data_IF_869343619140
#
_entry.id   IF_869343619140
#
_cell.length_a   1.000
_cell.length_b   1.000
_cell.length_c   1.000
_cell.angle_alpha   90.00
_cell.angle_beta   90.00
_cell.angle_gamma   90.00
#
_symmetry.space_group_name_H-M   'P 1'
#
loop_
_entity.id
_entity.type
_entity.pdbx_description
1 polymer ?
#
# COMPACT_ATOMS: atom_id res chain seq x y z
N UNK A 1 5.21 -23.35 -32.00
CA UNK A 1 4.37 -24.07 -30.52
C UNK A 1 5.36 -23.69 -29.92
N UNK A 2 5.11 -22.68 -29.09
CA UNK A 2 5.68 -22.64 -27.72
C UNK A 2 5.63 -23.72 -26.73
N UNK A 3 6.62 -24.60 -26.15
CA UNK A 3 6.40 -25.13 -24.85
C UNK A 3 5.48 -24.08 -23.64
N UNK A 4 4.02 -24.40 -23.24
CA UNK A 4 3.64 -23.45 -22.56
C UNK A 4 4.22 -23.97 -21.07
N UNK A 5 4.89 -23.05 -20.30
CA UNK A 5 5.81 -23.16 -19.01
C UNK A 5 4.97 -24.09 -18.40
N UNK A 6 5.40 -24.65 -17.01
CA UNK A 6 4.79 -25.27 -16.01
C UNK A 6 3.95 -24.22 -15.52
N UNK A 7 2.76 -24.55 -14.82
CA UNK A 7 1.64 -23.94 -14.07
C UNK A 7 2.75 -24.04 -12.30
N UNK A 8 3.11 -22.58 -11.87
CA UNK A 8 3.16 -22.30 -10.51
C UNK A 8 2.34 -23.08 -9.38
N UNK A 9 2.48 -23.15 -8.39
CA UNK A 9 1.09 -22.52 -7.39
C UNK A 9 1.54 -21.26 -6.07
N UNK A 10 1.09 -20.23 -6.92
CA UNK A 10 0.48 -18.87 -5.30
C UNK A 10 0.13 -19.14 -4.24
N UNK A 11 1.04 -18.63 -3.00
CA UNK A 11 0.33 -18.59 -1.66
C UNK A 11 0.90 -17.36 -1.33
N UNK A 12 -0.17 -16.18 -0.88
CA UNK A 12 0.08 -15.13 -0.21
C UNK A 12 0.35 -15.46 1.37
N UNK A 13 0.93 -15.06 1.92
CA UNK A 13 1.82 -14.69 3.07
C UNK A 13 1.42 -13.38 3.70
N UNK A 14 0.67 -13.21 4.52
CA UNK A 14 0.69 -11.86 5.55
C UNK A 14 1.58 -11.48 6.55
N UNK A 15 2.35 -10.97 6.66
CA UNK A 15 3.61 -11.56 7.62
C UNK A 15 3.39 -10.25 8.67
N UNK A 16 3.39 -9.70 9.91
CA UNK A 16 3.49 -9.08 10.82
C UNK A 16 4.79 -8.83 11.05
N UNK A 17 5.71 -7.89 11.46
CA UNK A 17 7.12 -8.41 11.35
C UNK A 17 7.07 -7.54 13.05
N UNK A 18 8.32 -7.93 13.97
CA UNK A 18 8.41 -7.54 15.20
C UNK A 18 9.01 -5.88 14.76
N UNK A 19 9.34 -5.68 14.11
CA UNK A 19 9.32 -4.09 13.54
C UNK A 19 9.02 -3.68 11.96
N UNK A 20 8.53 -2.88 11.97
CA UNK A 20 8.61 -1.91 10.31
C UNK A 20 7.15 -2.67 10.03
N UNK A 21 6.42 -2.62 8.75
CA UNK A 21 4.97 -2.54 8.72
C UNK A 21 4.80 -4.24 7.90
N UNK A 22 3.30 -3.71 8.01
CA UNK A 22 3.09 -5.69 7.45
C UNK A 22 3.52 -5.69 6.02
N UNK A 23 3.60 -6.97 6.41
CA UNK A 23 3.76 -7.48 4.62
C UNK A 23 3.16 -8.09 3.84
N UNK A 24 2.77 -8.14 2.71
CA UNK A 24 2.18 -9.16 1.69
C UNK A 24 3.81 -10.12 1.54
N UNK A 25 3.87 -11.19 1.68
CA UNK A 25 5.08 -12.16 1.09
C UNK A 25 4.52 -13.24 -0.04
N UNK A 26 4.90 -12.85 -1.08
CA UNK A 26 4.31 -14.28 -2.36
C UNK A 26 5.17 -14.88 -2.17
N UNK A 27 4.93 -16.37 -2.17
CA UNK A 27 5.25 -17.69 -2.35
C UNK A 27 4.81 -18.30 -3.44
N UNK A 28 6.03 -18.60 -4.48
CA UNK A 28 5.42 -19.49 -5.39
C UNK A 28 5.95 -20.73 -5.02
N UNK A 29 5.24 -22.10 -5.73
CA UNK A 29 5.77 -23.17 -5.63
C UNK A 29 6.58 -23.62 -4.14
N UNK A 30 6.05 -22.85 -2.85
CA UNK A 30 6.69 -22.80 -1.53
C UNK A 30 7.94 -21.92 -1.27
N UNK A 31 8.34 -21.41 -2.69
CA UNK A 31 9.63 -20.54 -2.23
C UNK A 31 8.79 -18.91 -1.60
N UNK A 32 9.23 -18.10 -0.87
CA UNK A 32 9.65 -17.02 -1.01
C UNK A 32 9.93 -15.68 -1.62
N UNK A 33 9.86 -15.60 -2.62
CA UNK A 33 10.27 -14.69 -4.02
C UNK A 33 11.29 -13.36 -3.74
N UNK A 34 10.76 -12.98 -2.63
CA UNK A 34 11.06 -11.70 -1.69
C UNK A 34 12.52 -12.05 -1.18
N UNK A 35 12.79 -13.36 -0.85
CA UNK A 35 13.40 -13.87 0.25
C UNK A 35 14.88 -13.59 -0.38
N UNK A 36 14.88 -13.97 -2.13
CA UNK A 36 16.28 -14.47 -2.29
C UNK A 36 17.02 -13.32 -2.70
N UNK A 37 18.35 -13.04 -3.05
CA UNK A 37 19.13 -12.01 -3.22
C UNK A 37 18.62 -11.53 -4.57
N UNK A 38 19.13 -9.91 -4.95
CA UNK A 38 19.49 -9.00 -3.52
C UNK A 38 18.72 -8.93 -2.42
N UNK A 39 19.15 -9.48 -1.47
CA UNK A 39 18.40 -9.93 0.02
C UNK A 39 18.14 -8.17 0.33
N UNK A 40 17.30 -8.15 0.96
CA UNK A 40 16.54 -6.57 1.72
C UNK A 40 15.36 -5.99 1.02
N UNK A 41 14.13 -7.31 0.16
CA UNK A 41 13.02 -6.34 -0.05
C UNK A 41 11.89 -6.48 0.88
N UNK A 42 11.44 -6.16 1.85
CA UNK A 42 10.33 -6.13 2.11
C UNK A 42 9.35 -5.91 1.55
N UNK A 43 8.32 -6.78 1.78
CA UNK A 43 6.64 -7.06 0.96
C UNK A 43 6.08 -5.91 1.23
N UNK A 44 5.00 -5.46 0.13
CA UNK A 44 4.15 -3.78 0.10
C UNK A 44 3.09 -4.77 1.01
N UNK A 45 2.52 -3.13 1.43
CA UNK A 45 1.38 -3.69 2.75
C UNK A 45 0.09 -4.19 1.94
N UNK A 46 -0.33 -4.87 2.54
CA UNK A 46 -1.84 -5.70 2.36
C UNK A 46 -2.96 -5.10 1.51
N UNK A 47 -3.25 -3.61 2.03
CA UNK A 47 -4.28 -2.81 1.53
C UNK A 47 -3.70 -1.97 -0.22
N UNK A 48 -2.19 -2.40 -0.14
CA UNK A 48 -1.31 -1.93 -1.32
C UNK A 48 -1.85 -3.33 -2.13
N UNK A 49 -1.29 -4.13 -2.27
CA UNK A 49 -0.93 -5.51 -2.99
C UNK A 49 -2.57 -6.11 -3.32
N UNK A 50 -3.27 -6.13 -2.58
CA UNK A 50 -4.70 -6.68 -2.24
C UNK A 50 -5.69 -5.83 -2.60
N UNK A 51 -5.85 -4.49 -2.32
CA UNK A 51 -6.89 -3.25 -2.66
C UNK A 51 -7.06 -3.56 -4.43
N UNK A 52 -7.76 -2.27 -4.58
CA UNK A 52 -7.54 -1.67 -5.92
C UNK A 52 -6.55 -1.52 -6.74
N UNK A 53 -6.53 -2.21 -8.05
CA UNK A 53 -5.42 -1.78 -9.13
C UNK A 53 -4.08 -2.94 -8.58
N UNK A 54 -4.16 -3.29 -7.69
CA UNK A 54 -3.54 -4.73 -7.39
C UNK A 54 -3.71 -5.91 -7.83
N UNK A 55 -3.68 -6.92 -6.99
CA UNK A 55 -3.22 -8.38 -7.57
C UNK A 55 -4.40 -9.23 -7.93
N UNK A 56 -5.56 -8.39 -7.54
CA UNK A 56 -7.17 -8.65 -7.50
C UNK A 56 -7.50 -8.06 -8.92
N UNK A 57 -7.11 -6.86 -9.31
CA UNK A 57 -7.49 -6.56 -10.95
C UNK A 57 -6.65 -7.35 -11.95
N UNK A 58 -6.84 -8.44 -12.53
CA UNK A 58 -6.73 -8.91 -13.20
C UNK A 58 -7.85 -9.13 -14.40
N UNK A 59 -7.41 -8.47 -15.61
CA UNK A 59 -8.12 -8.27 -16.75
C UNK A 59 -7.05 -8.40 -18.26
N UNK A 60 -7.58 -8.55 -18.86
CA UNK A 60 -6.79 -8.71 -19.95
C UNK A 60 -5.70 -8.26 -20.23
N UNK A 61 -5.77 -6.25 -19.95
CA UNK A 61 -5.16 -5.22 -19.79
C UNK A 61 -3.83 -5.46 -18.91
N UNK A 62 -2.38 -5.73 -19.28
CA UNK A 62 -1.58 -5.71 -18.54
C UNK A 62 -1.59 -4.62 -17.35
N UNK A 63 -1.33 -4.24 -16.02
CA UNK A 63 -1.36 -3.54 -15.11
C UNK A 63 -0.04 -4.13 -14.45
N UNK A 64 0.80 -2.78 -13.76
CA UNK A 64 1.46 -3.03 -12.98
C UNK A 64 1.58 -3.15 -11.23
N UNK A 65 2.10 -4.09 -10.65
CA UNK A 65 2.01 -4.08 -8.90
C UNK A 65 3.61 -3.71 -8.41
N UNK A 66 3.11 -2.55 -7.14
CA UNK A 66 4.14 -3.02 -6.19
C UNK A 66 3.74 -4.01 -5.37
N UNK A 67 5.48 -4.91 -5.57
CA UNK A 67 5.64 -6.25 -4.24
C UNK A 67 6.18 -5.56 -3.27
N UNK A 68 7.20 -5.43 -3.71
CA UNK A 68 7.90 -5.07 -2.63
C UNK A 68 8.84 -3.92 -2.72
N UNK A 69 9.25 -3.36 -1.58
CA UNK A 69 10.47 -1.80 -1.63
C UNK A 69 11.71 -1.76 -0.59
N UNK A 70 12.66 -1.68 -0.56
CA UNK A 70 13.99 -1.66 0.09
C UNK A 70 13.26 -0.73 1.17
N UNK A 71 13.90 -1.31 2.54
CA UNK A 71 13.63 -0.37 3.97
C UNK A 71 13.88 0.54 4.17
N UNK A 72 14.07 1.57 3.31
CA UNK A 72 14.08 3.21 3.37
C UNK A 72 12.73 3.63 3.22
N UNK A 73 12.44 4.98 3.92
CA UNK A 73 11.21 5.61 3.48
C UNK A 73 11.10 6.12 2.26
N UNK A 74 12.59 6.59 1.56
CA UNK A 74 12.30 7.05 0.07
C UNK A 74 12.04 6.46 -1.04
N UNK A 75 11.33 6.34 -1.77
CA UNK A 75 11.44 6.08 -3.34
C UNK A 75 12.48 5.93 -3.85
N UNK A 76 13.17 6.54 -3.26
CA UNK A 76 14.59 6.15 -4.39
C UNK A 76 15.83 5.08 -4.12
N UNK A 77 15.27 4.33 -2.85
CA UNK A 77 16.21 3.25 -2.49
C UNK A 77 15.41 2.06 -3.05
N UNK A 78 14.32 1.88 -4.03
CA UNK A 78 14.44 1.11 -4.75
C UNK A 78 12.60 0.32 -4.45
N UNK A 79 11.91 -0.27 -5.81
CA UNK A 79 10.67 -1.11 -5.35
C UNK A 79 11.07 -2.14 -6.16
N UNK A 80 10.16 -3.39 -6.01
CA UNK A 80 10.06 -4.43 -6.95
C UNK A 80 8.59 -4.35 -7.60
N UNK A 81 8.35 -4.39 -9.07
CA UNK A 81 6.86 -4.19 -9.77
C UNK A 81 7.31 -5.61 -10.47
N UNK A 82 5.74 -5.61 -10.99
CA UNK A 82 5.92 -6.84 -11.65
C UNK A 82 4.50 -6.20 -12.77
N UNK A 83 4.35 -7.05 -13.78
CA UNK A 83 3.20 -6.94 -14.94
C UNK A 83 2.69 -8.12 -14.87
N UNK A 84 1.28 -7.70 -14.52
CA UNK A 84 0.33 -8.99 -13.93
C UNK A 84 -0.84 -8.71 -15.25
N UNK A 85 -1.06 -9.83 -15.95
CA UNK A 85 -1.84 -9.75 -17.34
C UNK A 85 -2.63 -11.58 -17.04
N UNK A 86 -3.86 -11.62 -17.86
CA UNK A 86 -4.47 -12.46 -18.20
C UNK A 86 -4.02 -13.02 -19.70
N UNK A 87 -3.92 -14.51 -19.72
CA UNK A 87 -3.74 -14.75 -20.81
C UNK A 87 -4.77 -16.33 -21.08
N UNK A 88 -6.08 -15.99 -21.31
CA UNK A 88 -7.07 -16.70 -21.25
C UNK A 88 -7.61 -17.66 -19.49
N UNK A 89 -6.50 -18.80 -19.52
CA UNK A 89 -7.34 -19.64 -18.14
C UNK A 89 -5.72 -19.28 -17.83
N UNK A 90 -5.15 -18.51 -17.80
CA UNK A 90 -3.80 -18.79 -16.69
C UNK A 90 -3.58 -16.77 -16.75
N UNK A 91 -2.94 -16.59 -16.04
CA UNK A 91 -2.40 -15.36 -14.76
C UNK A 91 -0.72 -15.32 -14.84
N UNK A 92 -0.28 -14.57 -15.99
CA UNK A 92 1.53 -14.51 -15.96
C UNK A 92 1.49 -13.12 -14.84
N UNK A 93 2.63 -13.00 -14.01
CA UNK A 93 3.49 -12.11 -13.76
C UNK A 93 4.88 -12.16 -14.93
N UNK A 94 5.49 -11.74 -14.96
CA UNK A 94 6.52 -11.17 -15.85
C UNK A 94 6.94 -9.31 -15.67
N UNK A 95 7.78 -8.79 -16.64
CA UNK A 95 8.20 -7.94 -16.51
C UNK A 95 8.56 -7.00 -15.27
N UNK A 96 9.47 -8.08 -14.31
CA UNK A 96 9.98 -7.44 -13.64
C UNK A 96 10.86 -6.31 -13.92
N UNK A 97 10.46 -4.81 -12.73
CA UNK A 97 11.46 -3.60 -12.48
C UNK A 97 11.34 -3.37 -11.46
N UNK A 98 13.13 -2.78 -10.94
CA UNK A 98 13.42 -2.18 -10.47
C UNK A 98 13.71 -0.60 -10.58
N UNK A 99 13.15 0.63 -9.98
CA UNK A 99 13.04 1.69 -10.89
C UNK A 99 14.72 2.36 -10.12
N UNK A 100 15.00 1.89 -9.10
CA UNK A 100 16.57 2.93 -8.29
C UNK A 100 17.50 1.82 -9.26
N UNK A 101 17.41 1.01 -10.56
CA UNK A 101 18.41 0.31 -10.93
C UNK A 101 18.54 -0.95 -10.27
N UNK A 102 19.45 -1.57 -11.39
CA UNK A 102 19.53 -3.39 -10.73
C UNK A 102 18.74 -4.18 -11.30
N UNK A 103 19.15 -5.39 -11.66
CA UNK A 103 18.53 -6.55 -12.49
C UNK A 103 17.26 -7.21 -11.12
N UNK A 104 15.96 -7.57 -11.55
CA UNK A 104 15.31 -8.11 -10.94
C UNK A 104 15.13 -9.50 -11.71
N UNK A 105 16.39 -10.01 -11.13
CA UNK A 105 16.27 -11.20 -12.10
C UNK A 105 15.33 -12.89 -11.70
N UNK A 106 13.99 -12.43 -11.87
CA UNK A 106 12.86 -13.16 -11.65
C UNK A 106 12.17 -13.52 -12.42
N UNK A 107 11.97 -15.02 -12.67
CA UNK A 107 11.39 -15.80 -14.57
C UNK A 107 10.24 -15.15 -14.08
N UNK A 108 9.64 -15.57 -15.34
CA UNK A 108 7.96 -15.34 -15.61
C UNK A 108 7.58 -16.16 -14.80
N UNK A 109 6.55 -16.19 -14.11
CA UNK A 109 5.32 -17.14 -13.05
C UNK A 109 3.78 -16.74 -13.98
N UNK A 110 3.43 -18.55 -13.85
CA UNK A 110 2.46 -18.49 -14.90
C UNK A 110 1.50 -19.66 -13.70
N UNK A 111 0.42 -19.07 -13.38
CA UNK A 111 -0.43 -19.47 -12.44
C UNK A 111 -2.13 -19.72 -13.06
N UNK A 112 -2.50 -20.77 -12.61
CA UNK A 112 -4.27 -21.22 -13.17
C UNK A 112 -5.35 -19.94 -12.69
N UNK A 113 -5.68 -19.37 -13.59
CA UNK A 113 -6.62 -18.36 -13.19
C UNK A 113 -7.32 -18.83 -12.17
N UNK A 114 -8.07 -19.55 -12.05
CA UNK A 114 -9.21 -20.06 -10.93
C UNK A 114 -8.47 -20.07 -9.70
N UNK A 115 -7.46 -20.90 -9.68
CA UNK A 115 -6.40 -20.60 -7.96
C UNK A 115 -5.97 -19.48 -7.47
N UNK A 116 -5.27 -18.66 -8.75
CA UNK A 116 -4.89 -17.57 -8.51
C UNK A 116 -5.94 -16.73 -7.91
N UNK A 117 -6.91 -16.14 -8.52
CA UNK A 117 -7.76 -15.53 -7.76
C UNK A 117 -8.70 -16.07 -6.96
N UNK A 118 -8.90 -17.60 -6.30
CA UNK A 118 -9.24 -18.30 -5.33
C UNK A 118 -8.08 -17.59 -4.14
N UNK A 119 -7.11 -17.79 -4.41
CA UNK A 119 -5.48 -17.68 -3.46
C UNK A 119 -5.81 -15.81 -3.17
N UNK A 120 -5.69 -15.06 -4.29
CA UNK A 120 -6.08 -13.46 -4.15
C UNK A 120 -7.24 -12.80 -3.34
N UNK A 121 -8.02 -13.67 -3.51
CA UNK A 121 -9.59 -13.38 -2.96
C UNK A 121 -9.63 -13.97 -1.21
N UNK A 122 -8.60 -15.32 -0.87
CA UNK A 122 -8.67 -15.40 0.08
C UNK A 122 -7.43 -14.76 1.37
N UNK A 123 -6.60 -14.20 0.78
CA UNK A 123 -5.69 -12.92 1.20
C UNK A 123 -6.42 -11.93 1.43
N UNK A 124 -7.53 -11.45 0.46
CA UNK A 124 -8.05 -10.13 0.54
C UNK A 124 -9.10 -10.29 2.07
N UNK A 125 -9.09 -11.19 2.37
CA UNK A 125 -10.50 -11.75 3.54
C UNK A 125 -10.16 -11.91 4.61
N UNK A 126 -8.67 -11.84 4.44
CA UNK A 126 -7.75 -12.83 5.62
C UNK A 126 -7.90 -11.27 6.59
N UNK A 127 -7.97 -11.41 7.51
CA UNK A 127 -8.14 -10.11 8.75
C UNK A 127 -7.63 -10.59 10.02
N UNK A 128 -6.67 -11.46 10.32
CA UNK A 128 -6.45 -12.20 11.45
C UNK A 128 -5.45 -11.34 11.53
N UNK A 129 -4.44 -11.07 11.19
CA UNK A 129 -3.42 -9.99 11.19
C UNK A 129 -3.50 -8.79 11.76
N UNK A 130 -4.14 -8.01 11.43
CA UNK A 130 -4.98 -6.87 11.79
C UNK A 130 -5.08 -6.83 13.50
N UNK A 131 -4.84 -5.66 13.97
CA UNK A 131 -5.13 -5.15 15.18
C UNK A 131 -6.35 -4.29 15.10
N UNK A 132 -6.94 -3.41 16.36
CA UNK A 132 -7.99 -2.59 16.53
C UNK A 132 -7.82 -1.23 15.70
N UNK A 133 -6.42 -0.48 15.69
CA UNK A 133 -6.61 0.68 15.23
C UNK A 133 -6.23 0.40 13.70
N UNK A 134 -5.59 -0.66 13.15
CA UNK A 134 -5.50 -1.43 11.59
C UNK A 134 -6.33 -1.43 10.88
N UNK A 135 -7.67 -1.80 11.91
CA UNK A 135 -8.94 -2.10 11.21
C UNK A 135 -9.27 -1.11 10.85
N UNK A 136 -10.01 -0.01 11.58
CA UNK A 136 -10.19 1.03 12.07
C UNK A 136 -9.84 2.25 11.20
N UNK A 137 -8.03 2.06 10.67
CA UNK A 137 -7.12 2.73 9.57
C UNK A 137 -7.53 2.74 8.45
N UNK A 138 -7.94 1.36 8.13
CA UNK A 138 -8.40 1.12 6.61
C UNK A 138 -9.99 1.56 6.60
N UNK A 139 -10.76 1.50 7.28
CA UNK A 139 -12.23 2.00 6.91
C UNK A 139 -11.96 3.67 7.15
N UNK A 140 -10.68 4.24 7.86
CA UNK A 140 -11.06 5.70 8.10
C UNK A 140 -10.80 6.11 6.46
N UNK A 141 -8.97 5.46 6.17
CA UNK A 141 -8.75 5.41 4.95
C UNK A 141 -9.62 5.59 3.77
N UNK A 142 -10.32 4.71 3.52
CA UNK A 142 -11.35 4.61 2.40
C UNK A 142 -12.44 5.75 2.09
N UNK A 143 -13.28 6.01 3.92
CA UNK A 143 -14.14 7.23 3.81
C UNK A 143 -13.05 8.85 3.52
N UNK A 144 -12.20 8.98 3.88
CA UNK A 144 -11.53 9.98 3.50
C UNK A 144 -10.92 10.30 1.98
N UNK A 145 -11.01 8.87 1.85
CA UNK A 145 -10.54 9.55 -0.14
C UNK A 145 -11.47 9.58 -1.22
N UNK A 146 -13.26 8.60 0.02
CA UNK A 146 -14.39 8.75 -0.98
C UNK A 146 -15.12 10.73 -0.17
N UNK A 147 -14.63 11.21 0.47
CA UNK A 147 -15.42 12.70 0.84
C UNK A 147 -13.78 13.62 0.30
N UNK A 148 -14.49 13.55 -1.07
CA UNK A 148 -13.81 15.42 -1.80
C UNK A 148 -14.55 16.20 -1.06
N UNK A 149 -15.05 16.71 -0.02
CA UNK A 149 -15.20 17.88 0.33
C UNK A 149 -14.43 18.14 1.24
N UNK A 150 -14.11 17.00 1.98
CA UNK A 150 -13.16 17.06 3.61
C UNK A 150 -11.32 17.41 2.48
N UNK A 151 -11.12 16.85 1.44
CA UNK A 151 -10.09 17.10 1.07
C UNK A 151 -10.29 18.20 0.39
N UNK A 152 -10.68 19.13 -0.16
CA UNK A 152 -10.73 20.33 -0.71
C UNK A 152 -10.78 21.17 0.58
N UNK A 153 -11.61 21.25 1.46
CA UNK A 153 -11.53 22.02 2.55
C UNK A 153 -10.32 22.07 3.90
N UNK A 154 -9.44 20.75 3.48
CA UNK A 154 -8.15 20.77 3.76
C UNK A 154 -7.02 20.89 3.17
N UNK A 155 -7.22 20.93 1.90
CA UNK A 155 -6.29 21.28 1.11
C UNK A 155 -5.20 20.32 0.53
N UNK A 156 -5.87 18.93 1.12
CA UNK A 156 -4.81 17.85 1.04
C UNK A 156 -5.34 16.73 0.57
N UNK A 157 -4.51 15.76 0.21
CA UNK A 157 -5.17 14.06 -0.17
C UNK A 157 -4.39 13.18 0.88
N UNK A 158 -4.67 12.85 0.84
CA UNK A 158 -4.52 11.35 1.98
C UNK A 158 -3.07 10.31 1.53
N UNK A 159 -2.57 10.37 1.78
CA UNK A 159 -1.24 9.76 0.81
C UNK A 159 -1.45 8.01 1.94
N UNK A 160 -1.68 7.82 2.96
CA UNK A 160 -1.25 6.55 3.95
C UNK A 160 -1.74 7.12 5.53
N UNK A 161 -2.37 5.96 6.06
CA UNK A 161 -2.65 5.91 7.36
C UNK A 161 -1.83 4.87 8.03
N UNK A 162 -1.30 5.01 8.76
CA UNK A 162 -0.32 4.22 9.47
C UNK A 162 -0.39 3.43 10.88
N UNK A 163 -0.38 2.56 11.46
CA UNK A 163 -0.46 1.67 12.67
C UNK A 163 0.61 1.06 12.67
N UNK A 164 1.33 0.77 14.42
CA UNK A 164 1.67 -0.08 14.43
C UNK A 164 1.26 -1.02 15.62
N UNK A 165 1.86 -2.51 15.58
CA UNK A 165 1.78 -2.92 16.09
C UNK A 165 2.08 -3.17 17.89
N UNK A 166 2.86 -2.09 17.95
CA UNK A 166 3.81 -1.49 19.11
C UNK A 166 2.99 -0.35 19.59
N UNK A 167 1.83 0.03 19.00
CA UNK A 167 0.67 1.10 19.72
C UNK A 167 -0.57 0.83 19.14
N UNK A 168 -1.11 -0.29 19.14
CA UNK A 168 -2.68 -0.58 19.06
C UNK A 168 -3.91 -0.27 18.66
N UNK A 169 -3.29 0.95 19.41
CA UNK A 169 -4.69 1.73 19.53
C UNK A 169 -4.25 3.03 18.88
N UNK A 170 -2.81 3.04 18.43
CA UNK A 170 -2.46 4.81 17.68
C UNK A 170 -2.79 4.34 15.82
N UNK A 171 -3.23 5.06 15.55
CA UNK A 171 -2.79 5.58 14.07
C UNK A 171 -2.52 7.08 13.47
N UNK A 172 -1.86 7.38 12.61
CA UNK A 172 -1.15 8.54 11.90
C UNK A 172 -2.12 8.72 10.58
N UNK A 173 -2.81 10.14 9.93
CA UNK A 173 -2.46 10.17 9.15
C UNK A 173 -1.39 10.79 8.58
N UNK A 174 -0.98 10.33 7.23
CA UNK A 174 -0.06 10.88 6.34
C UNK A 174 -0.55 11.70 5.06
N UNK A 175 -0.59 13.15 4.62
CA UNK A 175 -1.43 14.16 3.96
C UNK A 175 -0.32 14.71 3.22
N UNK A 176 -0.31 14.83 1.88
CA UNK A 176 0.26 15.89 1.13
C UNK A 176 -0.86 17.21 0.48
N UNK A 177 0.22 17.82 1.00
CA UNK A 177 -0.75 19.37 0.49
C UNK A 177 0.21 19.57 -0.30
N UNK A 178 -0.25 20.42 -1.54
CA UNK A 178 -1.31 20.36 -1.91
C UNK A 178 -2.28 19.30 -2.34
N UNK A 179 -1.67 18.29 -3.12
CA UNK A 179 -2.16 17.37 -3.27
C UNK A 179 -0.72 15.94 -3.87
N UNK A 180 -1.55 14.58 -3.82
CA UNK A 180 -0.27 13.47 -4.01
C UNK A 180 0.91 13.63 -5.34
N UNK A 181 0.65 14.51 -6.43
CA UNK A 181 0.95 14.51 -7.70
C UNK A 181 1.83 16.06 -7.25
N UNK A 182 1.71 16.54 -6.52
CA UNK A 182 2.87 18.00 -6.62
C UNK A 182 4.56 17.78 -6.49
N UNK A 183 4.79 16.66 -5.75
CA UNK A 183 6.08 16.36 -5.96
C UNK A 183 6.69 15.94 -7.39
N UNK A 184 5.62 14.80 -8.01
CA UNK A 184 5.86 14.38 -9.38
C UNK A 184 6.14 15.58 -10.04
N UNK A 185 5.00 16.56 -10.40
CA UNK A 185 4.91 17.86 -10.85
C UNK A 185 5.84 18.98 -10.70
N UNK A 186 6.96 18.38 -9.90
CA UNK A 186 7.98 19.58 -9.37
C UNK A 186 6.98 20.84 -8.49
N UNK A 187 6.50 20.88 -7.91
CA UNK A 187 5.35 21.61 -7.77
C UNK A 187 5.89 21.81 -5.94
N UNK A 188 5.92 23.00 -5.38
CA UNK A 188 5.74 22.80 -3.41
C UNK A 188 4.99 21.75 -2.90
N UNK A 189 5.53 21.37 -1.92
CA UNK A 189 4.30 20.30 -1.21
C UNK A 189 4.94 20.43 0.07
N UNK A 190 3.86 19.95 1.36
CA UNK A 190 4.03 19.73 2.44
C UNK A 190 3.51 18.35 2.82
N UNK A 191 4.26 17.65 3.60
CA UNK A 191 4.02 16.30 4.37
C UNK A 191 3.61 16.91 5.67
N UNK A 192 1.98 15.80 5.71
CA UNK A 192 1.40 16.86 7.44
C UNK A 192 1.15 15.49 8.25
N UNK A 193 1.38 15.28 9.09
CA UNK A 193 0.96 14.01 10.24
C UNK A 193 -0.25 14.77 11.26
N UNK A 194 -1.28 13.76 11.22
CA UNK A 194 -2.76 13.67 12.33
C UNK A 194 -2.38 12.57 12.84
N UNK A 195 -2.16 12.89 14.23
CA UNK A 195 -1.87 11.63 15.25
C UNK A 195 -3.52 11.49 15.63
N UNK A 196 -3.96 10.43 16.41
CA UNK A 196 -5.25 9.92 16.33
C UNK A 196 -5.17 8.72 17.06
N UNK A 197 -6.38 8.41 17.93
CA UNK A 197 -6.68 7.31 18.87
C UNK A 197 -8.01 6.81 18.31
N UNK A 198 -7.83 5.23 18.35
CA UNK A 198 -8.99 4.24 17.48
C UNK A 198 -9.83 4.11 18.12
N UNK A 199 -9.58 4.11 19.57
CA UNK A 199 -10.49 3.74 20.80
C UNK A 199 -10.55 2.43 21.05
N UNK A 200 -11.12 1.76 21.97
CA UNK A 200 -11.48 0.31 21.78
C UNK A 200 -13.78 -0.27 21.48
N UNK A 201 -13.92 1.05 20.94
CA UNK A 201 -15.00 0.43 20.10
C UNK A 201 -15.69 -0.29 19.00
N UNK A 202 -16.77 -0.85 18.42
CA UNK A 202 -16.92 -1.04 17.08
C UNK A 202 -16.21 -0.24 16.16
N UNK A 203 -15.17 -0.92 15.42
CA UNK A 203 -14.55 -0.25 14.18
C UNK A 203 -15.05 0.57 13.42
N UNK A 204 -16.19 0.19 12.88
CA UNK A 204 -16.77 1.12 11.93
C UNK A 204 -17.14 2.65 12.93
N UNK A 205 -17.64 2.19 13.75
CA UNK A 205 -18.60 3.34 14.06
C UNK A 205 -17.40 4.68 14.91
N UNK A 206 -15.97 3.63 15.47
CA UNK A 206 -14.67 4.28 15.64
C UNK A 206 -14.25 4.79 14.41
N UNK A 207 -14.53 4.68 13.41
CA UNK A 207 -14.10 4.88 12.06
C UNK A 207 -14.57 6.23 11.31
N UNK A 208 -16.09 6.36 11.57
CA UNK A 208 -17.12 7.26 11.44
C UNK A 208 -16.48 8.13 12.68
N UNK A 209 -16.77 7.87 13.97
CA UNK A 209 -15.97 9.61 14.62
C UNK A 209 -15.02 10.20 14.46
N UNK A 210 -13.71 9.56 13.65
CA UNK A 210 -12.81 9.90 13.60
C UNK A 210 -13.00 10.86 12.49
N UNK A 211 -13.44 10.35 10.81
CA UNK A 211 -13.92 10.97 9.66
C UNK A 211 -14.97 12.76 10.45
N UNK A 212 -15.70 12.29 11.14
CA UNK A 212 -16.65 13.68 11.72
C UNK A 212 -15.54 14.03 12.40
N UNK A 213 -14.70 13.68 13.38
CA UNK A 213 -13.25 15.37 13.48
C UNK A 213 -13.12 15.83 13.11
N UNK A 214 -12.23 15.33 11.84
CA UNK A 214 -11.31 15.66 11.13
C UNK A 214 -12.14 16.21 9.87
N UNK A 215 -13.62 16.08 9.86
CA UNK A 215 -14.35 16.89 8.62
C UNK A 215 -14.76 18.45 9.54
N UNK A 216 -14.94 18.19 11.54
CA UNK A 216 -14.78 19.16 11.92
C UNK A 216 -13.76 19.97 12.65
N UNK A 217 -12.77 19.77 12.26
CA UNK A 217 -11.48 20.18 12.82
C UNK A 217 -10.88 21.22 11.67
N UNK A 218 -9.90 22.06 12.04
CA UNK A 218 -8.80 22.54 11.47
C UNK A 218 -7.49 22.15 11.08
N UNK A 219 -6.93 22.44 10.11
CA UNK A 219 -5.65 21.74 9.47
C UNK A 219 -4.43 21.82 10.41
N UNK A 220 -4.79 23.61 10.81
CA UNK A 220 -3.50 24.02 11.39
C UNK A 220 -3.50 23.94 12.59
N UNK A 221 -4.74 23.34 13.70
CA UNK A 221 -4.79 23.22 14.73
C UNK A 221 -4.34 21.72 14.95
N UNK A 222 -4.50 20.39 13.66
CA UNK A 222 -4.64 19.17 14.37
C UNK A 222 -2.68 18.73 13.62
N UNK A 223 -3.09 19.15 12.54
CA UNK A 223 -1.88 18.57 11.70
C UNK A 223 0.04 19.15 11.98
N UNK A 224 0.56 18.56 11.90
CA UNK A 224 2.02 18.35 11.98
C UNK A 224 3.05 18.33 11.08
N UNK A 225 3.70 19.86 10.38
CA UNK A 225 4.35 19.19 9.41
C UNK A 225 5.82 18.19 9.67
N UNK A 226 5.72 17.31 8.93
CA UNK A 226 6.38 16.40 8.76
C UNK A 226 7.66 16.51 7.50
N UNK A 227 7.20 16.85 6.62
CA UNK A 227 8.50 17.42 5.38
C UNK A 227 7.74 17.94 4.92
N UNK A 228 9.21 18.83 3.94
CA UNK A 228 8.68 19.56 2.77
C UNK A 228 8.89 19.88 1.72
N UNK A 229 9.16 20.27 0.71
CA UNK A 229 9.56 20.36 -0.65
C UNK A 229 11.34 21.37 -0.39
N UNK A 230 12.27 21.29 -0.74
CA UNK A 230 13.11 22.68 -1.20
C UNK A 230 12.40 23.81 -1.43
N UNK A 231 11.37 24.38 -2.34
CA UNK A 231 10.89 25.15 -3.00
C UNK A 231 9.46 25.85 -2.36
N UNK A 232 9.20 25.07 -0.67
CA UNK A 232 8.24 25.69 -0.22
C UNK A 232 9.00 27.00 0.51
N UNK A 233 8.31 28.10 -0.09
CA UNK A 233 8.72 29.55 0.90
C UNK A 233 8.26 29.19 2.49
N UNK A 234 8.81 29.91 3.67
CA UNK A 234 8.43 29.95 4.93
C UNK A 234 7.03 30.83 4.58
N UNK A 235 6.77 31.49 4.00
CA UNK A 235 5.24 32.21 3.80
C UNK A 235 4.20 31.75 3.57
N UNK A 236 4.02 30.33 3.51
CA UNK A 236 2.98 29.66 3.06
C UNK A 236 2.56 28.51 4.51
N UNK A 237 3.25 28.58 5.89
CA UNK A 237 3.20 27.80 7.28
C UNK A 237 2.12 28.81 8.04
#
# INVERSE_FOLDING_TARGET
MTARGRRQELALRIVVPEAGWVQVRPVVDGRDILAEPPAGWSGEDPWVVLGPGGLAAVDEHPHEVRLARISCTEVCCGALYVTVRREGDEVVWDGWRNPAGGSADLPEFRFEAARYEAEVHRAALDRGWEWPARTVAGLLAERLRADADWSRRWECELEAVWTSPDEPERLELVLIHPDLRAEQDGRPWLQLGVALDAGDGDPAAEAQRLAARLAGGDRQEMAEVWGRSWHYAEDFA
#
